data_IF_671248873423
#
_entry.id   IF_671248873423
#
_cell.length_a   1.000
_cell.length_b   1.000
_cell.length_c   1.000
_cell.angle_alpha   90.00
_cell.angle_beta   90.00
_cell.angle_gamma   90.00
#
_symmetry.space_group_name_H-M   'P 1'
#
loop_
_entity.id
_entity.type
_entity.pdbx_description
1 polymer ?
#
# COMPACT_ATOMS: atom_id res chain seq x y z
N UNK A 1 11.98 -24.13 1.50
CA UNK A 1 12.95 -24.45 3.26
C UNK A 1 11.62 -25.33 4.07
N UNK A 2 11.61 -26.26 4.72
CA UNK A 2 10.33 -26.81 5.53
C UNK A 2 11.07 -26.30 7.21
N UNK A 3 10.21 -26.57 8.05
CA UNK A 3 10.75 -26.26 9.68
C UNK A 3 10.97 -27.87 10.09
N UNK A 4 11.72 -28.21 10.86
CA UNK A 4 12.11 -29.71 11.48
C UNK A 4 12.96 -29.31 12.45
N UNK A 5 12.35 -29.54 13.68
CA UNK A 5 12.49 -29.26 15.13
C UNK A 5 13.25 -28.18 15.50
N UNK A 6 12.36 -27.15 15.14
CA UNK A 6 12.35 -25.88 15.18
C UNK A 6 13.00 -25.16 14.10
N UNK A 7 14.26 -25.78 13.05
CA UNK A 7 14.89 -24.72 12.62
C UNK A 7 14.29 -24.69 10.86
N UNK A 8 14.97 -24.14 10.26
CA UNK A 8 14.43 -24.03 8.70
C UNK A 8 15.36 -24.87 8.20
N UNK A 9 14.99 -26.48 7.54
CA UNK A 9 16.29 -26.96 6.85
C UNK A 9 15.47 -27.11 5.21
N UNK A 10 16.51 -26.61 4.26
CA UNK A 10 16.52 -27.21 3.10
C UNK A 10 15.98 -28.49 2.60
N UNK A 11 14.97 -28.60 1.95
CA UNK A 11 14.47 -29.58 0.72
C UNK A 11 14.10 -29.17 -0.16
N UNK A 12 13.44 -29.86 -1.42
CA UNK A 12 13.12 -29.83 -2.52
C UNK A 12 11.45 -29.23 -2.24
N UNK A 13 11.46 -28.65 -3.84
CA UNK A 13 10.18 -28.49 -4.30
C UNK A 13 8.64 -29.11 -4.51
N UNK A 14 8.57 -30.81 -4.16
CA UNK A 14 7.95 -31.58 -4.06
C UNK A 14 7.29 -31.46 -2.60
N UNK A 15 8.91 -31.77 -1.66
CA UNK A 15 8.29 -32.17 -0.31
C UNK A 15 7.66 -30.84 0.36
N UNK A 16 8.36 -29.40 0.05
CA UNK A 16 7.62 -28.15 0.41
C UNK A 16 5.84 -27.70 0.06
N UNK A 17 5.13 -28.09 -1.29
CA UNK A 17 4.54 -28.03 -1.97
C UNK A 17 3.64 -29.34 -1.47
N UNK A 18 3.99 -30.67 -1.14
CA UNK A 18 3.34 -31.59 -0.53
C UNK A 18 2.68 -31.00 0.87
N UNK A 19 3.59 -30.45 1.73
CA UNK A 19 3.39 -29.61 3.08
C UNK A 19 2.05 -28.80 3.50
N UNK A 20 2.24 -27.76 2.06
CA UNK A 20 2.08 -27.00 1.97
C UNK A 20 0.20 -27.22 1.45
N UNK A 21 0.36 -27.77 0.49
CA UNK A 21 -0.87 -28.32 0.49
C UNK A 21 -1.74 -29.75 0.83
N UNK A 22 -1.24 -30.07 1.84
CA UNK A 22 -1.41 -31.36 3.08
C UNK A 22 -2.16 -30.10 3.91
N UNK A 23 -1.59 -29.34 4.28
CA UNK A 23 -2.20 -28.09 5.74
C UNK A 23 -3.54 -27.40 4.94
N UNK A 24 -3.63 -27.12 3.34
CA UNK A 24 -4.68 -26.66 2.81
C UNK A 24 -6.11 -27.81 3.13
N UNK A 25 -5.20 -28.89 2.42
CA UNK A 25 -7.05 -29.69 2.69
C UNK A 25 -7.27 -29.69 3.92
N UNK A 26 -6.37 -30.17 4.98
CA UNK A 26 -6.49 -30.21 6.34
C UNK A 26 -7.52 -29.57 7.47
N UNK A 27 -7.16 -27.55 6.48
CA UNK A 27 -7.70 -26.73 7.22
C UNK A 27 -9.25 -25.98 6.88
N UNK A 28 -9.92 -26.11 8.08
CA UNK A 28 -11.21 -25.61 7.64
C UNK A 28 -11.16 -24.06 7.08
N UNK A 29 -12.11 -23.85 6.18
CA UNK A 29 -12.08 -22.69 5.57
C UNK A 29 -11.65 -21.43 6.00
N UNK A 30 -12.65 -20.91 7.38
CA UNK A 30 -12.40 -20.39 8.47
C UNK A 30 -10.65 -19.98 9.18
N UNK A 31 -10.09 -20.97 8.89
CA UNK A 31 -9.09 -21.14 9.70
C UNK A 31 -7.75 -21.04 8.65
N UNK A 32 -8.22 -20.41 7.03
CA UNK A 32 -7.49 -20.50 5.90
C UNK A 32 -6.99 -19.07 5.81
N UNK A 33 -5.84 -18.41 6.02
CA UNK A 33 -5.40 -16.83 5.86
C UNK A 33 -4.55 -16.65 4.82
N UNK A 34 -4.51 -15.42 3.88
CA UNK A 34 -3.73 -15.10 2.94
C UNK A 34 -3.47 -13.64 3.62
N UNK A 35 -2.19 -13.28 3.23
CA UNK A 35 -1.68 -11.39 3.10
C UNK A 35 -0.99 -11.37 2.26
N UNK A 36 -0.90 -10.50 1.39
CA UNK A 36 0.10 -10.29 0.53
C UNK A 36 0.60 -9.28 0.73
N UNK A 37 1.92 -8.92 0.28
CA UNK A 37 2.83 -7.84 1.07
C UNK A 37 3.04 -6.40 0.07
N UNK A 38 3.95 -5.82 0.55
CA UNK A 38 3.75 -4.31 -1.25
C UNK A 38 4.37 -4.38 -1.90
N UNK A 39 5.34 -5.62 -2.02
CA UNK A 39 5.96 -5.67 -3.39
C UNK A 39 5.23 -6.46 -4.05
N UNK A 40 4.27 -7.60 -3.95
CA UNK A 40 3.69 -8.13 -4.59
C UNK A 40 2.80 -8.05 -6.03
N UNK A 41 2.92 -8.48 -7.18
CA UNK A 41 2.12 -8.14 -8.76
C UNK A 41 1.18 -8.68 -8.67
N UNK A 42 0.42 -8.04 -9.54
CA UNK A 42 -1.05 -8.70 -9.85
C UNK A 42 -1.76 -9.87 -9.95
N UNK A 43 -0.45 -10.66 -10.44
CA UNK A 43 -0.50 -11.98 -11.18
C UNK A 43 -0.73 -12.67 -10.10
N UNK A 44 0.61 -12.60 -9.06
CA UNK A 44 0.65 -13.18 -7.76
C UNK A 44 -0.73 -13.08 -6.61
N UNK A 45 -1.06 -11.72 -6.28
CA UNK A 45 -2.16 -11.62 -6.32
C UNK A 45 -3.26 -12.34 -6.42
N UNK A 46 -3.77 -12.42 -7.54
CA UNK A 46 -5.24 -12.54 -7.99
C UNK A 46 -5.04 -14.54 -7.97
N UNK A 47 -3.26 -14.76 -8.02
CA UNK A 47 -3.67 -16.42 -7.63
C UNK A 47 -3.55 -16.52 -6.42
N UNK A 48 -2.87 -15.90 -5.03
CA UNK A 48 -3.58 -16.24 -3.69
C UNK A 48 -4.75 -16.16 -3.71
N UNK A 49 -5.47 -15.19 -4.33
CA UNK A 49 -6.65 -14.76 -3.85
C UNK A 49 -7.65 -16.00 -4.57
N UNK A 50 -7.57 -16.45 -5.61
CA UNK A 50 -8.07 -17.83 -6.20
C UNK A 50 -7.77 -18.99 -5.40
N UNK A 51 -6.44 -18.97 -5.11
CA UNK A 51 -6.17 -20.49 -4.41
C UNK A 51 -6.89 -20.00 -2.65
N UNK A 52 -7.31 -19.63 -2.52
CA UNK A 52 -7.95 -19.20 -0.99
C UNK A 52 -9.37 -19.56 -1.22
N UNK A 53 -9.96 -18.83 -2.16
CA UNK A 53 -11.57 -18.91 -2.90
C UNK A 53 -11.50 -20.62 -3.24
N UNK A 54 -10.70 -21.22 -3.58
CA UNK A 54 -11.01 -22.61 -4.22
C UNK A 54 -10.82 -23.58 -2.84
N UNK A 55 -10.46 -23.33 -1.57
CA UNK A 55 -10.67 -23.53 -0.69
C UNK A 55 -11.70 -23.25 0.58
N UNK A 56 -12.71 -22.20 -0.21
CA UNK A 56 -13.88 -21.40 0.76
C UNK A 56 -13.44 -20.04 1.57
N UNK A 57 -12.12 -19.89 1.64
CA UNK A 57 -11.88 -18.82 2.44
C UNK A 57 -11.59 -17.88 1.53
N UNK A 58 -12.54 -16.63 2.39
CA UNK A 58 -12.34 -15.41 1.92
C UNK A 58 -11.07 -14.68 2.57
N UNK A 59 -10.64 -14.95 3.29
CA UNK A 59 -9.34 -14.82 4.22
C UNK A 59 -8.42 -13.76 3.74
N UNK A 60 -8.36 -12.78 2.60
CA UNK A 60 -7.89 -12.59 1.90
C UNK A 60 -7.65 -11.13 2.43
N UNK A 61 -6.29 -10.25 2.88
CA UNK A 61 -5.74 -9.49 3.70
C UNK A 61 -4.57 -8.86 2.77
N UNK A 62 -4.57 -7.51 2.74
CA UNK A 62 -3.37 -6.80 2.23
C UNK A 62 -2.65 -6.58 3.25
N UNK A 63 -1.29 -6.66 3.51
CA UNK A 63 -0.29 -5.88 4.58
C UNK A 63 -0.31 -4.59 4.89
N UNK A 64 -0.78 -3.84 4.10
CA UNK A 64 -1.21 -2.37 4.37
C UNK A 64 -2.30 -2.49 4.72
N UNK A 65 -2.80 -1.33 6.15
CA UNK A 65 -4.02 -1.33 6.17
C UNK A 65 -4.83 0.06 5.75
N UNK A 66 -6.02 0.00 5.74
CA UNK A 66 -6.75 0.86 4.89
C UNK A 66 -8.23 1.39 5.47
N UNK A 67 -8.86 2.25 5.11
CA UNK A 67 -10.12 2.48 6.02
C UNK A 67 -11.03 1.65 5.24
N UNK A 68 -11.82 0.98 6.39
CA UNK A 68 -13.07 0.41 6.46
C UNK A 68 -14.46 0.71 6.26
N UNK A 69 -14.76 2.04 6.88
CA UNK A 69 -15.93 2.78 6.40
C UNK A 69 -15.20 3.64 5.02
N UNK A 70 -16.57 5.03 5.02
CA UNK A 70 -16.37 6.12 4.19
C UNK A 70 -16.09 4.99 2.55
N UNK A 71 -16.60 4.03 2.34
CA UNK A 71 -16.56 3.79 1.31
C UNK A 71 -15.86 2.39 0.55
N UNK A 72 -14.87 2.33 1.61
CA UNK A 72 -13.37 1.29 1.80
C UNK A 72 -12.97 1.45 0.25
N UNK A 73 -13.01 -0.06 -0.42
CA UNK A 73 -12.06 -0.21 -1.53
C UNK A 73 -12.84 -0.35 -2.56
N UNK A 74 -14.22 -0.05 -2.70
CA UNK A 74 -15.68 -0.50 -3.18
C UNK A 74 -15.21 0.18 -4.52
N UNK A 75 -14.87 1.46 -4.18
CA UNK A 75 -14.63 2.70 -5.32
C UNK A 75 -13.46 3.08 -5.26
N UNK A 76 -12.52 2.99 -6.53
CA UNK A 76 -11.54 3.47 -7.00
C UNK A 76 -11.26 4.81 -6.30
N UNK A 77 -12.26 5.41 -6.81
CA UNK A 77 -12.15 7.14 -5.76
C UNK A 77 -11.28 7.20 -5.17
N UNK A 78 -11.56 6.36 -4.00
CA UNK A 78 -11.50 6.77 -2.62
C UNK A 78 -10.31 6.31 -2.26
N UNK A 79 -9.94 5.49 -3.42
CA UNK A 79 -8.43 5.54 -2.95
C UNK A 79 -6.69 5.34 -4.17
N UNK A 80 -6.96 6.36 -4.94
CA UNK A 80 -7.05 6.90 -6.04
C UNK A 80 -6.21 7.70 -5.49
N UNK A 81 -5.07 8.21 -6.23
CA UNK A 81 -4.45 9.74 -6.66
C UNK A 81 -5.14 10.06 -8.09
N UNK A 82 -6.30 10.37 -8.02
CA UNK A 82 -7.65 10.88 -8.74
C UNK A 82 -7.46 11.63 -10.01
N UNK A 83 -6.88 12.70 -9.73
CA UNK A 83 -6.41 13.96 -10.68
C UNK A 83 -5.31 13.13 -11.95
N UNK A 84 -4.19 12.80 -11.51
CA UNK A 84 -3.00 12.44 -12.30
C UNK A 84 -1.53 12.88 -11.06
N UNK A 85 -0.54 12.42 -11.48
CA UNK A 85 0.82 13.22 -11.20
C UNK A 85 1.52 14.13 -11.79
N UNK A 86 0.46 14.08 -13.31
CA UNK A 86 0.62 15.67 -14.03
C UNK A 86 0.08 16.70 -13.25
N UNK A 87 -1.27 16.34 -13.15
CA UNK A 87 -2.54 17.18 -12.28
C UNK A 87 -2.01 18.18 -11.48
N UNK A 88 -1.21 17.70 -10.87
CA UNK A 88 -0.16 18.51 -9.33
C UNK A 88 0.22 19.96 -10.30
N UNK A 89 1.09 19.87 -11.51
CA UNK A 89 1.31 21.05 -12.50
C UNK A 89 0.32 22.08 -12.46
N UNK A 90 -0.90 21.72 -12.59
CA UNK A 90 -2.27 22.41 -12.71
C UNK A 90 -3.26 23.17 -11.25
N UNK A 91 -2.24 22.53 -9.97
CA UNK A 91 -2.80 23.29 -9.07
C UNK A 91 -2.40 24.84 -8.41
N UNK A 92 -3.59 25.24 -8.29
CA UNK A 92 -3.03 26.62 -7.59
C UNK A 92 -3.30 26.42 -6.16
N UNK A 93 -3.99 25.53 -5.55
CA UNK A 93 -3.89 25.44 -4.35
C UNK A 93 -3.68 23.64 -3.77
N UNK A 94 -3.05 23.62 -2.81
CA UNK A 94 -2.98 22.21 -2.19
C UNK A 94 -2.74 21.74 -0.63
N UNK A 95 -3.44 21.07 -0.50
CA UNK A 95 -3.80 20.35 1.02
C UNK A 95 -3.16 19.14 1.12
N UNK A 96 -2.23 19.08 1.66
CA UNK A 96 -1.02 17.73 2.24
C UNK A 96 -1.44 17.64 3.30
N UNK A 97 -2.55 16.10 3.61
CA UNK A 97 -3.17 15.61 5.22
C UNK A 97 -2.39 14.07 5.35
N UNK A 98 -1.56 14.29 6.32
CA UNK A 98 -0.95 12.71 6.95
C UNK A 98 -0.08 12.19 6.36
N UNK A 99 1.15 12.60 5.19
CA UNK A 99 1.83 12.78 4.62
C UNK A 99 3.00 13.13 4.66
N UNK A 100 4.17 12.46 4.48
CA UNK A 100 5.66 13.51 4.30
C UNK A 100 5.91 12.93 2.56
N UNK A 101 5.43 13.51 1.11
CA UNK A 101 5.90 13.26 0.47
C UNK A 101 6.99 13.15 -0.46
N UNK A 102 7.91 13.80 0.53
CA UNK A 102 9.60 13.78 0.28
C UNK A 102 10.30 12.43 0.49
N UNK A 103 9.75 11.47 1.45
CA UNK A 103 10.46 10.33 1.51
C UNK A 103 9.33 9.11 0.72
N UNK A 104 7.63 9.58 1.05
CA UNK A 104 6.71 8.35 0.69
C UNK A 104 6.77 8.25 -0.81
N UNK A 105 6.89 9.37 -1.55
CA UNK A 105 7.20 9.78 -2.88
C UNK A 105 8.03 10.56 -3.51
N UNK A 106 9.17 10.61 -3.57
CA UNK A 106 10.34 11.13 -3.84
C UNK A 106 10.60 12.38 -4.95
N UNK A 107 9.30 11.63 -5.81
CA UNK A 107 9.56 11.76 -7.47
C UNK A 107 8.81 12.83 -7.30
N UNK A 108 7.13 12.68 -6.74
CA UNK A 108 6.28 13.50 -6.36
C UNK A 108 6.29 14.88 -5.89
N UNK A 109 6.78 14.64 -5.01
CA UNK A 109 7.81 15.59 -3.80
C UNK A 109 8.24 16.97 -4.56
N UNK A 110 9.04 15.94 -6.04
CA UNK A 110 9.85 16.97 -6.57
C UNK A 110 8.96 17.44 -7.43
N UNK A 111 7.90 16.65 -8.08
CA UNK A 111 6.44 17.51 -8.87
C UNK A 111 6.26 18.93 -8.31
N UNK A 112 6.08 18.29 -7.29
CA UNK A 112 5.46 19.64 -6.19
C UNK A 112 6.09 20.68 -6.09
N UNK A 113 7.67 20.75 -5.93
CA UNK A 113 8.15 21.13 -5.74
C UNK A 113 8.69 22.09 -7.10
N UNK A 114 8.79 21.74 -8.13
CA UNK A 114 8.83 22.08 -9.42
C UNK A 114 7.32 22.95 -9.29
N UNK A 115 6.29 22.49 -9.61
CA UNK A 115 5.00 23.52 -9.37
C UNK A 115 5.19 24.75 -8.51
N UNK A 116 5.60 24.23 -7.46
CA UNK A 116 5.83 25.66 -6.61
C UNK A 116 6.79 26.65 -6.72
N UNK A 117 8.25 25.88 -7.25
CA UNK A 117 9.10 27.10 -8.30
C UNK A 117 8.15 27.95 -9.10
N UNK A 118 7.48 27.47 -10.22
CA UNK A 118 7.11 28.34 -11.10
C UNK A 118 5.60 28.33 -11.54
N UNK A 119 4.58 28.67 -10.43
CA UNK A 119 3.09 29.00 -10.09
C UNK A 119 3.55 29.98 -8.91
N UNK A 120 1.81 29.96 -8.74
CA UNK A 120 1.85 30.86 -7.22
C UNK A 120 0.59 29.81 -6.79
N UNK A 121 1.70 27.93 -6.19
CA UNK A 121 0.87 26.99 -5.92
C UNK A 121 1.13 27.88 -3.89
N UNK A 122 -0.25 27.60 -3.51
CA UNK A 122 -0.36 27.90 -2.20
C UNK A 122 -0.60 26.37 -1.32
N UNK A 123 0.55 25.59 -0.30
CA UNK A 123 0.62 24.42 0.04
C UNK A 123 -0.09 24.41 1.02
N UNK A 124 -0.55 24.06 1.91
CA UNK A 124 -1.30 23.73 3.51
C UNK A 124 -0.84 22.23 3.97
N UNK A 125 -0.60 21.78 5.14
CA UNK A 125 0.21 20.91 5.78
C UNK A 125 -0.70 20.49 7.13
N UNK A 126 -1.73 19.41 6.87
CA UNK A 126 -2.09 18.94 8.61
C UNK A 126 -1.53 17.28 8.72
N UNK A 127 -0.27 17.73 9.75
CA UNK A 127 0.10 16.23 9.80
C UNK A 127 1.55 17.14 10.89
N UNK A 128 2.62 15.76 10.85
CA UNK A 128 3.60 16.28 11.24
C UNK A 128 4.49 17.75 10.78
N UNK A 129 4.94 18.64 11.09
CA UNK A 129 5.49 19.26 10.99
C UNK A 129 7.22 18.59 10.03
N UNK A 130 7.40 19.21 8.87
CA UNK A 130 8.39 18.38 8.27
C UNK A 130 9.04 18.99 6.73
N UNK A 131 10.43 18.95 7.12
CA UNK A 131 11.34 19.49 5.50
C UNK A 131 10.56 18.91 4.48
N UNK A 132 9.72 19.87 3.67
CA UNK A 132 9.26 19.49 2.56
C UNK A 132 10.09 19.75 1.27
N UNK A 133 11.08 20.48 1.45
CA UNK A 133 12.17 21.11 0.53
C UNK A 133 11.18 22.70 0.19
N UNK A 134 10.47 22.90 0.60
CA UNK A 134 9.42 23.92 -0.14
C UNK A 134 8.97 24.72 0.95
N UNK A 135 7.94 25.50 0.74
CA UNK A 135 8.06 26.92 1.92
C UNK A 135 6.43 25.83 1.47
N UNK A 136 5.57 25.95 3.42
CA UNK A 136 3.94 25.62 3.55
C UNK A 136 3.66 26.28 4.55
N UNK A 137 2.59 26.42 4.32
CA UNK A 137 1.29 26.89 5.88
C UNK A 137 1.36 25.65 6.41
N UNK A 138 1.84 25.73 7.82
CA UNK A 138 0.97 24.66 8.88
C UNK A 138 0.20 24.66 9.11
N UNK A 139 -0.73 23.72 9.24
CA UNK A 139 -1.92 24.34 9.56
C UNK A 139 -2.60 23.17 10.97
N UNK A 140 -1.49 22.41 11.32
CA UNK A 140 -1.67 21.23 12.78
C UNK A 140 -1.45 20.44 12.84
N UNK A 141 -0.96 19.25 13.14
CA UNK A 141 -0.86 17.86 13.64
C UNK A 141 -1.74 17.07 13.43
N UNK A 142 -3.15 18.01 14.15
CA UNK A 142 -4.13 17.13 14.63
C UNK A 142 -5.42 16.75 13.06
N UNK A 143 -6.05 15.86 13.12
CA UNK A 143 -7.32 15.57 12.15
C UNK A 143 -8.20 16.25 12.09
N UNK A 144 -8.60 17.15 13.95
CA UNK A 144 -9.17 18.31 13.51
C UNK A 144 -9.06 19.54 13.27
N UNK A 145 -7.96 19.49 12.82
CA UNK A 145 -7.92 20.51 12.09
C UNK A 145 -8.62 21.07 10.51
N UNK A 146 -9.17 19.44 9.88
CA UNK A 146 -9.94 19.43 8.72
C UNK A 146 -11.13 19.91 8.97
N UNK A 147 -11.74 20.23 10.50
CA UNK A 147 -12.71 20.62 10.97
C UNK A 147 -13.02 22.28 11.01
N UNK A 148 -12.01 22.75 10.75
CA UNK A 148 -11.64 24.20 11.17
C UNK A 148 -11.85 24.56 8.91
N UNK A 149 -10.76 23.71 8.39
CA UNK A 149 -10.94 24.10 7.09
C UNK A 149 -12.51 23.68 6.60
N UNK A 150 -13.61 23.03 6.67
CA UNK A 150 -14.34 22.70 6.35
C UNK A 150 -15.31 23.34 7.06
N UNK A 151 -14.88 24.00 8.43
CA UNK A 151 -16.20 25.42 8.68
C UNK A 151 -15.58 26.71 7.71
N UNK A 152 -14.82 26.86 7.11
CA UNK A 152 -14.35 28.10 6.46
C UNK A 152 -13.66 28.90 7.21
N UNK A 153 -12.84 28.00 8.36
CA UNK A 153 -11.85 29.38 9.54
C UNK A 153 -10.38 28.88 8.95
N UNK A 154 -9.43 29.84 9.33
CA UNK A 154 -8.32 29.87 8.95
C UNK A 154 -7.88 30.44 7.48
N UNK A 155 -6.64 30.83 7.16
CA UNK A 155 -6.51 32.42 5.96
C UNK A 155 -6.18 30.95 5.13
N UNK A 156 -5.85 29.61 5.18
CA UNK A 156 -5.66 29.12 4.16
C UNK A 156 -7.05 28.22 3.59
N UNK A 157 -8.49 28.35 4.66
CA UNK A 157 -9.42 27.73 4.22
C UNK A 157 -10.22 28.82 2.91
N UNK A 158 -10.04 30.42 2.92
CA UNK A 158 -9.74 31.01 1.71
C UNK A 158 -9.24 30.48 0.79
N UNK A 159 -7.85 30.49 0.97
CA UNK A 159 -7.24 30.42 -0.30
C UNK A 159 -7.61 28.77 -1.29
N UNK A 160 -7.24 27.72 -0.32
CA UNK A 160 -7.98 26.46 -0.73
C UNK A 160 -9.51 26.93 -1.54
N UNK A 161 -10.48 28.00 -1.15
CA UNK A 161 -12.08 28.26 -1.74
C UNK A 161 -12.00 29.14 -2.74
N UNK A 162 -10.76 29.72 -2.97
CA UNK A 162 -10.59 30.67 -4.21
C UNK A 162 -10.00 30.28 -5.13
N UNK A 163 -9.44 28.66 -5.11
CA UNK A 163 -8.33 28.00 -5.69
C UNK A 163 -9.24 27.83 -6.97
N UNK A 164 -9.04 27.87 -8.16
CA UNK A 164 -8.99 27.63 -9.27
C UNK A 164 -9.23 25.85 -9.46
N UNK A 165 -8.18 25.53 -8.91
CA UNK A 165 -7.42 23.96 -9.22
C UNK A 165 -6.97 23.47 -7.70
N UNK A 166 -7.74 23.18 -6.67
CA UNK A 166 -7.82 22.99 -5.45
C UNK A 166 -7.29 21.36 -5.41
N UNK A 167 -6.52 21.03 -4.96
CA UNK A 167 -6.15 19.43 -4.90
C UNK A 167 -5.62 19.19 -2.93
N UNK A 168 -5.99 18.19 -2.88
CA UNK A 168 -5.73 17.10 -1.87
C UNK A 168 -5.53 16.12 -2.12
N UNK A 169 -3.95 15.32 -1.24
CA UNK A 169 -3.34 14.99 -1.32
C UNK A 169 -3.10 14.22 0.29
N UNK A 170 -3.67 13.10 1.09
CA UNK A 170 -4.18 12.71 2.20
C UNK A 170 -2.92 11.27 1.78
N UNK A 171 -2.29 11.02 3.07
CA UNK A 171 -1.28 10.04 3.06
C UNK A 171 -2.13 8.66 3.36
N UNK A 172 -1.87 7.69 2.64
CA UNK A 172 -2.58 5.82 2.96
C UNK A 172 -2.69 5.40 4.79
N UNK A 173 -1.63 6.44 5.42
CA UNK A 173 -1.65 6.14 7.07
C UNK A 173 -2.49 6.77 7.57
N UNK A 174 -2.74 8.68 6.80
CA UNK A 174 -3.76 8.87 7.48
C UNK A 174 -4.80 8.39 7.83
N UNK A 175 -5.59 7.47 7.11
CA UNK A 175 -6.88 7.04 6.31
C UNK A 175 -7.36 5.38 7.44
N UNK A 176 -6.04 4.94 7.91
CA UNK A 176 -5.87 4.13 8.74
C UNK A 176 -7.02 3.67 10.23
N UNK A 177 -7.71 2.64 10.13
CA UNK A 177 -8.96 2.19 11.36
C UNK A 177 -9.99 3.16 11.49
N UNK A 178 -10.48 3.01 12.57
CA UNK A 178 -12.07 3.72 12.63
C UNK A 178 -12.15 5.19 12.41
N UNK A 179 -11.08 5.85 13.28
CA UNK A 179 -11.03 7.37 12.99
C UNK A 179 -10.47 8.10 11.95
N UNK A 180 -9.54 6.57 10.82
CA UNK A 180 -8.80 7.27 9.33
C UNK A 180 -10.21 7.05 8.30
N UNK A 181 -11.01 6.21 8.83
CA UNK A 181 -12.62 5.68 8.25
C UNK A 181 -13.46 7.62 8.17
N UNK A 182 -13.03 7.67 9.50
CA UNK A 182 -14.60 9.31 9.61
C UNK A 182 -13.32 10.87 8.83
N UNK A 183 -11.85 10.86 8.84
CA UNK A 183 -10.79 10.82 7.87
C UNK A 183 -11.07 11.40 6.73
N UNK A 184 -11.24 10.04 6.29
CA UNK A 184 -11.82 10.08 4.65
C UNK A 184 -12.82 10.70 4.47
N UNK A 185 -14.15 10.35 5.38
CA UNK A 185 -15.05 11.18 5.17
C UNK A 185 -14.98 12.57 5.09
N UNK A 186 -14.42 13.17 6.13
CA UNK A 186 -14.51 14.47 6.14
C UNK A 186 -13.67 14.93 5.36
N UNK A 187 -12.92 14.10 4.35
CA UNK A 187 -11.97 14.62 3.00
C UNK A 187 -12.66 14.55 1.56
N UNK A 188 -14.02 13.73 1.87
CA UNK A 188 -14.33 13.49 0.68
C UNK A 188 -15.50 14.77 1.36
N UNK A 189 -15.89 15.58 2.01
CA UNK A 189 -16.65 16.39 2.17
C UNK A 189 -16.43 17.30 2.20
N UNK A 190 -15.34 17.88 2.73
CA UNK A 190 -14.31 19.36 1.80
C UNK A 190 -13.98 19.16 -0.01
N UNK A 191 -13.37 18.04 -0.11
CA UNK A 191 -13.27 17.84 -1.77
C UNK A 191 -14.69 18.05 -2.43
N UNK A 192 -15.89 17.51 -1.87
CA UNK A 192 -17.37 17.74 -2.61
C UNK A 192 -17.57 19.82 -2.89
N UNK A 193 -17.31 20.12 -1.64
CA UNK A 193 -17.40 21.28 -1.60
C UNK A 193 -16.60 22.59 -2.23
N UNK A 194 -15.25 21.76 -2.54
CA UNK A 194 -13.91 22.39 -3.62
C UNK A 194 -14.35 22.01 -4.83
N UNK A 195 -15.27 21.24 -5.10
CA UNK A 195 -15.73 20.69 -6.51
C UNK A 195 -16.57 22.33 -7.11
N UNK A 196 -17.38 22.77 -6.22
CA UNK A 196 -18.74 23.61 -6.48
C UNK A 196 -19.38 23.32 -7.95
N UNK A 197 -19.81 21.90 -7.57
CA UNK A 197 -20.72 21.20 -8.49
C UNK A 197 -20.17 20.89 -10.07
N UNK A 198 -18.48 21.20 -10.04
CA UNK A 198 -17.83 20.68 -11.34
C UNK A 198 -17.76 18.99 -11.17
N UNK A 199 -18.30 18.68 -11.94
CA UNK A 199 -18.65 17.27 -11.65
C UNK A 199 -17.07 16.45 -12.09
N UNK A 200 -16.40 16.98 -12.66
CA UNK A 200 -14.91 16.60 -13.58
C UNK A 200 -13.30 17.26 -12.64
N UNK A 201 -13.57 17.11 -12.16
CA UNK A 201 -12.95 18.17 -11.06
C UNK A 201 -12.55 16.86 -9.57
N UNK A 202 -11.34 16.62 -10.08
CA UNK A 202 -10.86 15.55 -9.38
C UNK A 202 -9.74 16.13 -7.66
N UNK A 203 -10.59 16.63 -6.86
CA UNK A 203 -10.20 17.40 -5.66
C UNK A 203 -8.89 16.44 -5.00
N UNK A 204 -9.28 15.31 -4.26
CA UNK A 204 -8.94 14.19 -3.61
C UNK A 204 -8.41 13.53 -4.00
N UNK A 205 -6.86 13.10 -3.74
CA UNK A 205 -6.35 12.61 -3.95
C UNK A 205 -5.43 11.43 -3.33
N UNK A 206 -5.51 9.79 -3.00
CA UNK A 206 -4.80 8.84 -2.19
C UNK A 206 -3.41 9.19 -2.33
N UNK A 207 -2.00 9.32 -1.67
CA UNK A 207 -0.95 8.95 -1.98
C UNK A 207 -0.80 7.62 -1.56
N UNK A 208 -0.77 6.72 -1.68
CA UNK A 208 0.20 5.04 -1.45
C UNK A 208 1.51 5.17 -1.61
N UNK A 209 2.38 4.96 -1.09
CA UNK A 209 3.81 3.84 -0.48
C UNK A 209 4.64 3.02 -1.46
N UNK A 210 3.36 1.42 -1.53
CA UNK A 210 3.77 0.51 -2.34
C UNK A 210 2.53 0.12 -3.61
N UNK A 211 3.15 -0.14 -4.78
CA UNK A 211 2.74 -0.66 -5.25
C UNK A 211 1.32 -1.64 -5.29
N UNK A 212 1.81 -2.63 -4.20
CA UNK A 212 1.56 -4.11 -4.05
C UNK A 212 -0.38 -3.64 -3.24
N UNK A 213 0.01 -2.55 -2.56
CA UNK A 213 -1.55 -1.85 -1.90
C UNK A 213 -2.66 -1.90 -2.87
N UNK A 214 -2.01 -0.47 -3.69
CA UNK A 214 -2.73 -0.61 -4.52
C UNK A 214 -3.75 -1.82 -5.72
N UNK A 215 -3.03 -2.49 -6.05
CA UNK A 215 -3.01 -3.84 -6.57
C UNK A 215 -4.07 -4.83 -5.86
N UNK A 216 -3.61 -4.65 -4.74
CA UNK A 216 -4.34 -5.57 -3.59
C UNK A 216 -5.94 -5.22 -3.31
N UNK A 217 -6.13 -3.58 -3.39
CA UNK A 217 -7.57 -2.76 -3.60
C UNK A 217 -8.56 -2.92 -4.59
N UNK A 218 -7.73 -3.46 -5.54
CA UNK A 218 -8.21 -3.31 -7.13
C UNK A 218 -9.08 -4.62 -6.68
N UNK A 219 -7.98 -5.76 -6.51
CA UNK A 219 -8.28 -6.78 -6.31
C UNK A 219 -9.18 -7.31 -5.36
N UNK A 220 -10.08 -6.36 -4.90
CA UNK A 220 -10.62 -6.54 -3.30
C UNK A 220 -10.51 -7.06 -2.12
N UNK A 221 -8.70 -7.18 -1.71
CA UNK A 221 -8.24 -7.43 -0.89
C UNK A 221 -8.45 -6.65 0.33
N UNK A 222 -8.49 -7.57 1.64
CA UNK A 222 -9.19 -7.10 2.87
C UNK A 222 -8.08 -6.36 3.65
N UNK A 223 -8.56 -4.92 4.64
CA UNK A 223 -6.99 -4.06 5.29
C UNK A 223 -6.64 -5.00 6.26
N UNK A 224 -5.52 -5.08 6.51
CA UNK A 224 -4.72 -5.96 7.69
C UNK A 224 -5.51 -5.37 8.84
N UNK A 225 -6.15 -4.79 9.30
CA UNK A 225 -6.72 -4.28 10.55
C UNK A 225 -7.87 -5.35 10.75
N UNK A 226 -8.86 -5.76 10.22
CA UNK A 226 -9.94 -6.82 9.79
C UNK A 226 -8.95 -8.19 9.82
N UNK A 227 -7.76 -8.49 9.59
CA UNK A 227 -7.13 -9.71 9.94
C UNK A 227 -6.70 -9.82 11.38
N UNK A 228 -5.92 -8.89 11.79
CA UNK A 228 -5.83 -8.63 13.59
C UNK A 228 -7.09 -9.36 14.17
N UNK A 229 -8.51 -8.72 13.71
CA UNK A 229 -9.78 -9.62 14.15
C UNK A 229 -10.00 -11.03 14.11
N UNK A 230 -8.96 -12.29 13.73
CA UNK A 230 -9.51 -12.94 13.15
C UNK A 230 -7.93 -14.02 13.84
N UNK A 231 -6.82 -12.92 13.87
CA UNK A 231 -5.63 -13.97 13.90
C UNK A 231 -5.62 -15.02 14.74
N UNK A 232 -6.51 -14.88 15.98
CA UNK A 232 -6.16 -15.81 16.55
C UNK A 232 -7.39 -17.52 16.37
N UNK A 233 -7.69 -17.34 15.45
CA UNK A 233 -8.26 -18.52 15.07
C UNK A 233 -8.21 -18.85 13.29
N UNK A 234 -7.11 -18.33 12.94
CA UNK A 234 -5.96 -18.81 11.80
C UNK A 234 -5.34 -20.33 12.37
N UNK A 235 -5.54 -21.02 11.36
CA UNK A 235 -4.78 -22.45 11.38
C UNK A 235 -4.00 -22.61 10.44
N UNK A 236 -3.67 -22.01 9.37
CA UNK A 236 -3.01 -21.61 8.20
C UNK A 236 -3.04 -20.28 7.18
N UNK A 237 -1.57 -19.67 7.66
CA UNK A 237 -1.30 -18.18 7.28
C UNK A 237 -0.60 -18.40 5.92
N UNK A 238 -0.53 -17.67 4.96
CA UNK A 238 -0.10 -18.17 3.58
C UNK A 238 0.46 -16.53 3.49
N UNK A 239 1.53 -16.29 3.90
CA UNK A 239 2.49 -15.09 3.85
C UNK A 239 3.06 -14.51 2.19
N UNK A 240 2.63 -14.20 1.20
CA UNK A 240 2.66 -13.62 0.16
C UNK A 240 4.31 -12.42 -0.28
N UNK A 241 5.18 -12.40 -0.30
CA UNK A 241 6.22 -11.15 0.24
C UNK A 241 5.60 -10.03 1.20
N UNK A 242 5.14 -10.61 2.64
CA UNK A 242 4.83 -9.78 3.10
C UNK A 242 5.88 -9.89 4.78
N UNK A 243 6.44 -8.45 4.35
CA UNK A 243 7.47 -8.30 5.74
C UNK A 243 7.38 -7.05 6.41
N UNK A 244 6.44 -6.50 6.56
CA UNK A 244 6.07 -4.82 6.63
C UNK A 244 5.58 -4.79 7.84
N UNK A 245 4.50 -6.00 7.98
CA UNK A 245 3.38 -5.85 9.46
C UNK A 245 4.16 -7.16 10.26
N UNK A 246 4.97 -6.68 10.94
CA UNK A 246 5.81 -7.49 11.77
C UNK A 246 5.56 -8.37 12.63
N UNK A 247 5.01 -9.76 12.60
CA UNK A 247 4.17 -10.40 12.99
C UNK A 247 5.51 -11.52 14.11
N UNK A 248 4.56 -11.52 14.97
CA UNK A 248 5.72 -12.80 16.04
C UNK A 248 4.86 -14.21 16.13
N UNK A 249 5.54 -15.21 16.41
CA UNK A 249 5.02 -16.60 16.75
C UNK A 249 4.00 -16.92 17.72
N UNK A 250 4.50 -15.92 18.68
CA UNK A 250 3.25 -15.44 19.81
C UNK A 250 2.08 -14.55 19.53
N UNK A 251 1.87 -14.32 18.50
CA UNK A 251 0.51 -13.35 17.73
C UNK A 251 -0.60 -14.33 17.82
N UNK A 252 0.13 -16.08 17.07
CA UNK A 252 -1.15 -16.55 16.66
C UNK A 252 -1.13 -17.92 18.28
N UNK A 253 -2.05 -19.04 17.65
CA UNK A 253 -2.39 -20.59 18.46
C UNK A 253 -0.65 -21.01 17.95
N UNK A 254 -0.63 -22.09 19.04
CA UNK A 254 0.53 -22.78 18.98
C UNK A 254 0.54 -23.77 17.62
N UNK A 255 -0.68 -24.18 17.30
CA UNK A 255 -0.82 -24.89 16.18
C UNK A 255 -0.89 -24.29 15.20
N UNK A 256 -0.43 -22.89 14.75
CA UNK A 256 -0.36 -22.06 13.24
C UNK A 256 0.29 -22.68 12.69
N UNK A 257 0.06 -22.96 11.26
CA UNK A 257 0.99 -23.38 10.32
C UNK A 257 1.20 -21.77 9.28
N UNK A 258 2.49 -21.49 9.13
CA UNK A 258 2.63 -20.33 8.44
C UNK A 258 3.55 -20.87 6.96
N UNK A 259 3.52 -20.43 5.95
CA UNK A 259 3.91 -20.58 4.77
C UNK A 259 3.96 -18.95 4.15
N UNK A 260 5.72 -19.39 3.94
CA UNK A 260 5.83 -17.50 3.26
C UNK A 260 6.41 -18.11 1.94
N UNK A 261 6.12 -17.21 1.05
CA UNK A 261 6.42 -16.82 -0.38
C UNK A 261 6.95 -15.52 -0.16
N UNK A 262 8.53 -15.80 -0.79
CA UNK A 262 8.91 -14.20 -0.58
C UNK A 262 10.20 -14.41 -1.49
N UNK A 263 11.21 -13.81 -1.80
CA UNK A 263 12.52 -13.31 -2.87
C UNK A 263 13.46 -13.14 -1.60
N UNK A 264 13.26 -12.39 -0.45
CA UNK A 264 14.37 -12.05 0.51
C UNK A 264 13.88 -12.77 2.16
N UNK A 265 15.00 -13.12 2.73
CA UNK A 265 13.86 -13.65 4.46
C UNK A 265 14.49 -12.17 4.88
N UNK A 266 13.26 -11.96 5.78
CA UNK A 266 12.77 -10.92 6.36
C UNK A 266 11.74 -11.34 7.86
N UNK A 267 11.25 -10.54 8.21
CA UNK A 267 10.53 -10.92 9.73
C UNK A 267 9.50 -11.67 9.44
N UNK A 268 8.76 -12.63 7.92
CA UNK A 268 7.56 -13.09 7.37
C UNK A 268 8.60 -14.68 7.47
N UNK A 269 9.44 -14.57 7.30
CA UNK A 269 10.37 -15.91 6.62
C UNK A 269 10.84 -16.41 7.95
N UNK A 270 10.97 -15.25 9.34
CA UNK A 270 11.64 -15.89 10.27
C UNK A 270 10.55 -16.55 11.14
N UNK A 271 9.37 -16.56 10.73
CA UNK A 271 8.51 -17.12 11.69
C UNK A 271 7.54 -18.16 11.30
N UNK A 272 7.96 -18.38 9.91
CA UNK A 272 7.70 -19.87 8.68
C UNK A 272 7.62 -21.14 9.21
N UNK A 273 7.33 -21.71 8.72
CA UNK A 273 7.15 -22.99 8.97
C UNK A 273 7.79 -23.84 7.49
N UNK A 274 7.15 -23.41 6.19
CA UNK A 274 7.94 -23.21 4.93
C UNK A 274 8.43 -22.11 4.30
N UNK A 275 9.20 -22.17 3.68
CA UNK A 275 9.48 -20.84 2.81
C UNK A 275 9.50 -21.35 1.21
N UNK A 276 8.87 -20.70 0.76
CA UNK A 276 8.84 -20.77 -0.65
C UNK A 276 9.36 -20.05 -1.42
N UNK A 277 10.63 -20.04 -2.20
CA UNK A 277 11.64 -19.03 -2.55
C UNK A 277 10.76 -18.39 -3.89
N UNK A 278 10.54 -17.34 -4.30
CA UNK A 278 9.70 -16.86 -4.99
C UNK A 278 10.43 -15.43 -5.68
N UNK A 279 10.07 -15.03 -6.90
CA UNK A 279 11.39 -13.78 -8.05
C UNK A 279 10.99 -12.29 -7.43
N UNK A 280 12.09 -11.98 -7.40
CA UNK A 280 11.77 -10.30 -7.36
C UNK A 280 11.82 -9.58 -8.82
N UNK A 281 11.39 -8.22 -8.61
CA UNK A 281 10.08 -7.93 -9.45
C UNK A 281 11.61 -7.28 -10.54
N UNK A 282 12.99 -7.61 -10.40
CA UNK A 282 13.92 -7.67 -11.91
C UNK A 282 13.48 -9.55 -12.28
N UNK A 283 12.95 -10.41 -11.98
CA UNK A 283 13.32 -11.13 -12.23
C UNK A 283 11.85 -11.98 -12.68
N UNK A 284 11.20 -11.17 -13.05
CA UNK A 284 9.45 -11.24 -13.90
C UNK A 284 8.62 -10.87 -14.17
N UNK A 285 8.18 -11.39 -15.44
CA UNK A 285 7.41 -10.20 -16.21
C UNK A 285 5.95 -10.16 -15.30
N UNK A 286 6.01 -9.49 -14.60
CA UNK A 286 4.30 -9.07 -14.11
C UNK A 286 3.43 -7.62 -13.80
N UNK A 287 2.77 -7.57 -13.39
CA UNK A 287 1.46 -6.45 -13.54
C UNK A 287 1.41 -5.28 -12.37
N UNK A 288 2.44 -3.94 -12.02
CA UNK A 288 2.05 -3.60 -11.30
C UNK A 288 0.99 -2.46 -11.48
N UNK A 289 0.49 -1.49 -10.17
CA UNK A 289 -0.29 -0.68 -10.55
C UNK A 289 0.00 0.39 -9.67
N UNK A 290 0.59 1.91 -9.97
CA UNK A 290 0.90 2.61 -9.15
C UNK A 290 -0.14 3.71 -8.41
N UNK A 291 -0.31 4.75 -7.33
CA UNK A 291 -0.87 5.57 -7.01
C UNK A 291 -2.34 6.14 -7.41
N UNK A 292 -1.80 6.42 -8.81
CA UNK A 292 -2.74 6.79 -9.89
C UNK A 292 -3.79 5.66 -10.41
N UNK A 293 -3.61 4.52 -10.39
CA UNK A 293 -4.05 3.62 -10.56
C UNK A 293 -4.00 3.13 -12.14
N UNK A 294 -2.66 3.57 -12.51
CA UNK A 294 -1.94 2.87 -14.43
C UNK A 294 -1.69 1.46 -13.78
N UNK A 295 -1.62 0.72 -14.70
CA UNK A 295 -1.27 -1.06 -14.64
C UNK A 295 -0.12 -0.42 -15.74
N UNK A 296 1.06 -1.21 -15.12
CA UNK A 296 2.42 -1.27 -16.47
C UNK A 296 2.58 -2.28 -16.02
N UNK A 297 3.67 -3.08 -16.38
CA UNK A 297 4.66 -4.44 -16.86
C UNK A 297 6.30 -3.60 -16.61
N UNK A 298 6.55 -4.70 -15.37
CA UNK A 298 7.58 -5.15 -15.07
C UNK A 298 8.09 -6.15 -16.33
N UNK A 299 9.36 -6.40 -17.18
CA UNK A 299 10.05 -6.94 -17.44
C UNK A 299 11.23 -7.62 -16.73
N UNK A 300 11.79 -9.00 -16.85
CA UNK A 300 12.93 -9.89 -16.35
C UNK A 300 13.76 -9.51 -17.05
N UNK A 301 14.32 -8.73 -16.25
CA UNK A 301 16.05 -8.80 -17.00
C UNK A 301 16.98 -9.57 -16.34
N UNK A 302 17.21 -10.71 -15.46
CA UNK A 302 17.82 -11.28 -14.85
C UNK A 302 16.90 -12.92 -14.64
N UNK A 303 17.08 -14.19 -14.59
CA UNK A 303 16.31 -15.48 -13.79
C UNK A 303 16.60 -15.16 -12.60
N UNK A 304 15.53 -15.66 -12.00
CA UNK A 304 15.52 -15.98 -10.26
C UNK A 304 16.84 -16.75 -10.01
N UNK A 305 17.79 -16.59 -8.76
CA UNK A 305 18.36 -17.10 -8.11
C UNK A 305 18.27 -18.75 -7.56
N UNK A 306 18.97 -19.54 -8.23
CA UNK A 306 19.27 -21.33 -7.60
C UNK A 306 17.56 -21.33 -8.25
N UNK A 307 17.04 -22.13 -6.58
CA UNK A 307 16.06 -22.72 -7.45
C UNK A 307 14.50 -21.80 -7.16
N UNK A 308 14.56 -20.55 -6.75
CA UNK A 308 13.78 -19.20 -7.02
C UNK A 308 12.78 -19.81 -8.32
N UNK A 309 11.44 -19.89 -8.45
CA UNK A 309 10.59 -19.66 -9.38
C UNK A 309 9.38 -18.53 -9.52
N UNK A 310 9.34 -17.88 -10.27
CA UNK A 310 8.01 -16.91 -10.94
C UNK A 310 6.64 -16.98 -10.19
N UNK A 311 6.53 -15.89 -8.85
CA UNK A 311 5.25 -16.28 -7.90
C UNK A 311 3.98 -16.85 -8.43
N UNK A 312 2.97 -16.44 -9.26
CA UNK A 312 2.57 -17.15 -9.34
C UNK A 312 1.80 -18.82 -10.05
N UNK A 313 3.63 -19.27 -10.07
CA UNK A 313 3.62 -20.38 -10.90
C UNK A 313 3.63 -21.49 -9.57
N UNK A 314 4.40 -21.03 -8.10
CA UNK A 314 4.43 -21.76 -7.08
C UNK A 314 3.18 -22.14 -6.96
N UNK A 315 2.39 -21.25 -6.67
CA UNK A 315 0.79 -20.85 -6.20
C UNK A 315 -0.19 -21.79 -7.05
N UNK A 316 -0.02 -21.64 -8.50
CA UNK A 316 -0.33 -22.17 -9.21
C UNK A 316 -0.19 -23.84 -9.06
N UNK A 317 1.76 -24.22 -9.03
CA UNK A 317 1.85 -26.13 -8.93
C UNK A 317 0.84 -26.36 -7.91
N UNK A 318 1.14 -25.28 -6.26
CA UNK A 318 0.94 -25.93 -5.15
C UNK A 318 -0.82 -26.39 -5.60
N UNK A 319 -1.98 -25.54 -5.99
CA UNK A 319 -3.26 -25.61 -6.37
C UNK A 319 -3.79 -27.27 -6.83
N UNK A 320 -2.71 -27.36 -7.78
CA UNK A 320 -2.63 -28.94 -8.01
C UNK A 320 -2.08 -30.22 -7.75
N UNK A 321 -1.06 -29.94 -6.78
CA UNK A 321 -0.66 -30.66 -5.81
C UNK A 321 -2.23 -30.66 -4.54
N UNK A 322 -2.37 -29.61 -4.19
CA UNK A 322 -3.68 -29.32 -3.67
C UNK A 322 -5.03 -30.38 -3.86
N UNK A 323 -5.10 -30.79 -5.09
CA UNK A 323 -6.48 -31.34 -5.71
C UNK A 323 -7.55 -30.38 -6.05
N UNK A 324 -6.49 -28.82 -6.46
CA UNK A 324 -8.19 -27.61 -6.37
C UNK A 324 -7.32 -26.44 -7.32
N UNK A 325 -6.85 -26.94 -8.93
CA UNK A 325 -6.47 -26.26 -9.84
C UNK A 325 -6.52 -25.07 -9.72
N UNK A 326 -5.73 -24.27 -10.20
CA UNK A 326 -6.38 -22.86 -11.10
C UNK A 326 -6.20 -23.41 -12.10
N UNK A 327 -7.27 -22.15 -13.43
CA UNK A 327 -7.41 -22.15 -14.89
C UNK A 327 -6.46 -21.74 -15.18
N UNK A 328 -5.72 -21.64 -15.17
CA UNK A 328 -4.61 -20.95 -15.74
C UNK A 328 -3.24 -21.88 -16.02
N UNK A 329 -2.87 -21.66 -16.58
CA UNK A 329 -1.21 -22.15 -17.30
C UNK A 329 -0.37 -21.61 -17.49
N UNK A 330 -0.99 -20.59 -18.54
CA UNK A 330 -0.15 -19.37 -18.70
C UNK A 330 -0.07 -17.96 -18.71
N UNK A 331 0.89 -16.78 -18.59
CA UNK A 331 1.05 -15.69 -18.07
C UNK A 331 -0.10 -14.90 -18.72
N UNK A 332 -0.43 -15.24 -20.25
CA UNK A 332 -1.95 -14.52 -20.92
C UNK A 332 -2.65 -14.86 -20.20
N UNK A 333 -3.66 -16.25 -19.52
CA UNK A 333 -4.56 -16.50 -19.24
C UNK A 333 -4.88 -16.12 -18.00
N UNK A 334 -3.83 -15.97 -16.96
CA UNK A 334 -3.68 -15.32 -15.44
C UNK A 334 -3.66 -13.60 -15.88
N UNK A 335 -3.07 -13.38 -16.94
CA UNK A 335 -3.82 -11.81 -17.12
C UNK A 335 -5.30 -11.92 -17.56
N UNK A 336 -5.83 -12.47 -18.49
CA UNK A 336 -6.62 -12.35 -18.78
C UNK A 336 -7.82 -12.58 -17.73
N UNK A 337 -7.64 -13.43 -16.53
CA UNK A 337 -8.14 -13.72 -15.43
C UNK A 337 -8.21 -11.66 -14.47
N UNK A 338 -7.30 -11.73 -14.58
CA UNK A 338 -6.94 -10.24 -14.01
C UNK A 338 -7.87 -9.23 -14.44
N UNK A 339 -8.16 -9.44 -15.84
CA UNK A 339 -9.43 -8.31 -16.87
C UNK A 339 -11.00 -9.22 -16.49
N UNK A 340 -10.84 -10.28 -15.89
CA UNK A 340 -12.34 -10.30 -15.55
C UNK A 340 -12.54 -9.59 -14.26
N UNK A 341 -11.58 -9.83 -13.45
CA UNK A 341 -12.15 -9.02 -11.47
C UNK A 341 -11.68 -7.90 -11.87
N UNK A 342 -11.23 -6.90 -12.82
CA UNK A 342 -10.77 -5.34 -13.08
C UNK A 342 -10.56 -5.07 -14.46
N UNK A 343 -11.04 -4.88 -15.26
CA UNK A 343 -10.98 -4.44 -16.61
C UNK A 343 -9.63 -3.50 -16.72
N UNK A 344 -9.28 -2.67 -15.81
CA UNK A 344 -8.46 -1.84 -15.97
C UNK A 344 -6.50 -2.35 -16.41
N UNK A 345 -6.68 -3.92 -15.66
CA UNK A 345 -5.48 -4.06 -16.29
C UNK A 345 -5.30 -5.08 -17.79
N UNK A 346 -6.14 -4.55 -18.69
CA UNK A 346 -6.30 -4.72 -20.00
C UNK A 346 -5.49 -3.33 -20.39
N UNK A 347 -5.40 -2.45 -19.61
CA UNK A 347 -4.97 -1.21 -20.52
C UNK A 347 -3.42 -0.62 -19.95
N UNK A 348 -2.90 -0.67 -20.15
CA UNK A 348 -1.31 -0.83 -19.72
C UNK A 348 -1.00 0.94 -20.06
N UNK A 349 -0.21 1.31 -18.86
CA UNK A 349 0.38 2.52 -19.62
C UNK A 349 -0.77 4.20 -19.55
N UNK A 350 -1.75 3.67 -19.50
CA UNK A 350 -3.08 4.48 -19.07
C UNK A 350 -3.36 4.82 -17.76
N UNK A 351 -3.96 5.67 -17.26
CA UNK A 351 -4.91 6.12 -16.18
C UNK A 351 -6.71 6.03 -16.55
N UNK A 352 -7.37 4.99 -16.03
CA UNK A 352 -8.11 4.82 -16.27
C UNK A 352 -8.93 6.08 -15.08
N UNK A 353 -10.18 7.15 -15.83
CA UNK A 353 -10.55 8.12 -15.24
C UNK A 353 -11.17 7.49 -13.98
N UNK A 354 -11.35 7.93 -12.49
CA UNK A 354 -11.99 7.36 -11.63
C UNK A 354 -13.22 8.29 -11.90
N UNK A 355 -14.45 7.50 -11.39
CA UNK A 355 -15.90 8.14 -11.34
C UNK A 355 -16.66 7.95 -9.79
N UNK A 356 -18.02 8.28 -9.54
CA UNK A 356 -18.36 7.33 -8.41
C UNK A 356 -18.30 8.43 -6.95
N UNK A 357 -17.92 9.51 -7.31
CA UNK A 357 -17.13 10.66 -5.89
C UNK A 357 -18.45 10.89 -5.64
N UNK A 358 -19.76 10.79 -5.78
CA UNK A 358 -21.45 11.16 -5.27
C UNK A 358 -21.57 10.43 -4.14
N UNK A 359 -21.64 8.62 -5.02
CA UNK A 359 -21.69 7.82 -4.58
C UNK A 359 -20.73 7.76 -3.17
N UNK A 360 -18.99 7.43 -3.31
CA UNK A 360 -18.49 7.93 -2.48
C UNK A 360 -18.85 8.88 -1.41
N UNK A 361 -19.40 9.82 -1.60
CA UNK A 361 -19.87 10.76 -0.49
C UNK A 361 -20.78 10.55 0.12
N UNK A 362 -21.77 9.91 -0.27
CA UNK A 362 -23.14 9.26 0.40
C UNK A 362 -22.43 8.33 1.54
N UNK A 363 -21.63 7.52 1.16
CA UNK A 363 -21.00 6.59 1.95
C UNK A 363 -19.86 6.88 3.45
N UNK A 364 -19.27 8.47 3.00
CA UNK A 364 -19.17 8.92 4.11
C UNK A 364 -19.24 8.77 5.57
N UNK A 365 -18.35 8.32 6.44
CA UNK A 365 -18.85 8.14 7.60
C UNK A 365 -18.96 9.84 8.11
N UNK A 366 -19.63 9.94 9.27
CA UNK A 366 -19.65 11.22 10.05
C UNK A 366 -18.91 11.57 11.52
N UNK A 367 -18.33 10.27 11.76
CA UNK A 367 -17.93 10.18 13.05
C UNK A 367 -16.74 11.53 12.99
N UNK A 368 -16.34 11.70 14.37
CA UNK A 368 -15.20 12.44 14.70
C UNK A 368 -13.69 11.67 14.50
N UNK A 369 -13.33 12.60 13.78
CA UNK A 369 -11.82 12.89 13.48
C UNK A 369 -10.67 13.07 13.87
N UNK A 370 -10.26 12.83 15.27
CA UNK A 370 -9.15 13.79 16.01
C UNK A 370 -7.56 13.50 16.69
N UNK A 371 -7.44 12.26 15.73
CA UNK A 371 -5.89 11.54 15.82
C UNK A 371 -4.58 12.78 15.37
N UNK A 372 -3.84 12.03 16.16
CA UNK A 372 -2.44 12.90 15.65
C UNK A 372 -2.10 12.18 14.09
N UNK A 373 -1.79 13.00 13.63
CA UNK A 373 -1.53 12.99 11.72
C UNK A 373 0.16 12.64 11.36
N UNK A 374 0.48 11.70 12.80
CA UNK A 374 2.02 11.61 12.38
C UNK A 374 2.65 10.50 10.92
N UNK A 375 3.31 11.17 10.60
CA UNK A 375 4.27 10.48 9.41
C UNK A 375 5.47 9.49 9.99
N UNK A 376 5.31 8.46 9.69
CA UNK A 376 6.45 6.80 9.82
C UNK A 376 8.04 7.67 9.59
N UNK A 377 7.89 8.55 8.15
CA UNK A 377 9.88 9.25 7.74
C UNK A 377 9.58 10.88 7.71
N UNK A 378 9.92 10.68 9.02
CA UNK A 378 10.37 12.03 9.48
C UNK A 378 12.01 12.58 8.65
N UNK A 379 12.65 11.64 9.02
CA UNK A 379 14.16 11.77 8.88
C UNK A 379 14.71 11.50 7.70
N UNK A 380 15.40 11.79 7.06
CA UNK A 380 16.31 11.15 5.97
C UNK A 380 17.01 9.93 6.23
N UNK A 381 17.20 9.22 7.60
CA UNK A 381 17.14 8.14 7.98
C UNK A 381 16.53 6.81 7.88
N UNK A 382 15.00 7.80 7.81
CA UNK A 382 14.05 6.69 7.77
C UNK A 382 13.57 6.05 6.03
N UNK A 383 13.96 6.98 5.38
CA UNK A 383 14.01 6.68 4.14
C UNK A 383 14.38 5.79 3.36
N UNK A 384 16.02 5.32 3.61
CA UNK A 384 16.52 4.39 3.24
C UNK A 384 16.06 2.67 2.82
N UNK A 385 15.18 2.58 4.37
CA UNK A 385 14.94 1.02 4.67
C UNK A 385 13.21 0.87 4.86
N UNK A 386 13.04 0.58 3.66
CA UNK A 386 11.49 0.36 3.51
C UNK A 386 10.72 -0.92 3.48
N UNK A 387 11.47 -1.27 3.21
CA UNK A 387 11.21 -3.36 2.37
C UNK A 387 12.25 -3.98 2.58
N UNK A 388 11.59 -5.50 2.23
CA UNK A 388 13.31 -5.92 2.64
C UNK A 388 13.89 -6.19 1.44
N UNK A 389 13.74 -5.66 0.12
CA UNK A 389 15.00 -5.37 -0.81
C UNK A 389 16.14 -4.54 -0.38
N UNK A 390 15.45 -3.27 0.57
CA UNK A 390 16.07 -2.02 0.72
C UNK A 390 16.74 -2.62 2.59
N UNK A 391 16.12 -3.35 3.24
CA UNK A 391 16.93 -3.70 4.56
C UNK A 391 17.83 -4.60 4.25
N UNK A 392 17.98 -5.68 2.98
CA UNK A 392 18.88 -6.54 2.98
C UNK A 392 19.78 -5.75 1.92
N UNK A 393 20.03 -4.70 2.06
CA UNK A 393 21.00 -3.89 0.83
C UNK A 393 22.41 -3.11 2.20
N UNK A 394 23.19 -3.58 2.02
CA UNK A 394 24.68 -3.15 2.50
C UNK A 394 24.31 -1.57 2.41
N UNK A 395 24.57 -1.23 1.10
CA UNK A 395 24.51 0.42 0.24
C UNK A 395 23.76 1.33 1.10
N UNK A 396 22.26 0.89 1.62
CA UNK A 396 21.26 1.59 1.88
C UNK A 396 21.87 1.24 3.50
N UNK A 397 21.59 0.64 4.06
CA UNK A 397 22.24 0.26 5.27
C UNK A 397 23.29 1.24 5.69
N UNK A 398 24.71 1.60 4.46
CA UNK A 398 25.65 2.82 5.01
C UNK A 398 25.32 4.15 4.70
N UNK A 399 23.96 4.51 4.09
CA UNK A 399 22.64 5.73 3.89
C UNK A 399 22.47 6.09 4.67
N UNK A 400 21.80 5.04 5.59
CA UNK A 400 21.15 5.08 6.82
C UNK A 400 22.64 5.65 8.03
N UNK A 401 23.58 4.74 7.90
CA UNK A 401 24.39 5.50 8.76
C UNK A 401 25.25 7.24 8.52
N UNK A 402 25.41 7.17 7.40
CA UNK A 402 25.91 8.63 6.70
C UNK A 402 24.80 9.71 7.37
N UNK A 403 23.40 9.43 7.21
CA UNK A 403 22.47 10.51 7.49
C UNK A 403 22.10 10.65 8.67
N UNK A 404 22.25 9.96 9.70
CA UNK A 404 22.49 9.70 10.77
C UNK A 404 24.19 10.42 11.48
N UNK A 405 24.70 10.30 10.91
CA UNK A 405 26.19 11.71 11.20
C UNK A 405 25.91 12.59 10.22
N UNK A 406 25.18 12.87 9.39
CA UNK A 406 25.23 14.54 9.06
C UNK A 406 24.43 15.36 9.63
N UNK A 407 23.42 14.64 10.47
CA UNK A 407 22.31 15.61 11.30
C UNK A 407 22.83 16.18 12.42
N UNK A 408 23.90 15.33 12.77
CA UNK A 408 25.08 15.65 13.77
C UNK A 408 26.34 16.65 13.43
N UNK A 409 26.46 16.96 11.88
CA UNK A 409 27.60 17.69 11.72
C UNK A 409 26.81 19.04 11.73
N UNK A 410 28.35 19.64 12.32
CA UNK A 410 28.06 21.21 12.93
C UNK A 410 27.84 22.06 10.99
N UNK A 411 28.05 21.59 10.40
CA UNK A 411 27.75 21.77 8.81
C UNK A 411 26.63 21.76 8.07
N UNK A 412 25.47 21.04 9.14
CA UNK A 412 23.86 20.40 9.02
C UNK A 412 23.26 21.39 8.47
N UNK A 413 22.74 21.82 7.12
CA UNK A 413 21.54 22.50 6.96
C UNK A 413 20.50 22.34 8.00
N UNK A 414 20.05 23.63 8.80
CA UNK A 414 18.83 23.26 9.88
C UNK A 414 17.76 23.11 8.71
N UNK A 415 16.83 21.67 9.40
CA UNK A 415 15.80 21.52 8.79
C UNK A 415 14.85 22.91 8.33
N UNK A 416 14.03 22.94 7.46
CA UNK A 416 13.05 24.11 7.24
C UNK A 416 11.52 23.46 7.76
N UNK A 417 11.67 23.68 8.93
CA UNK A 417 10.75 23.66 9.71
C UNK A 417 9.75 24.75 10.26
N UNK A 418 8.93 24.69 10.37
CA UNK A 418 7.93 25.96 10.71
C UNK A 418 8.03 26.37 12.13
N UNK A 419 8.61 27.59 12.48
CA UNK A 419 8.55 28.09 13.92
C UNK A 419 7.48 28.10 14.78
N UNK A 420 8.07 26.93 15.63
CA UNK A 420 7.15 26.88 17.17
C UNK A 420 6.73 28.16 17.65
#
# INVERSE_FOLDING_TARGET
>A
MVKVDGKLEQTNWEAALFSFAKKLRQTPSSGIAVIGGGLSDAETLIAAKDLANRFNSDNVFSEEDFATGSGGSDLRSNYLFNDSIVGIEEADALLLVGTNPRYEAPVLNARIRKTFLHSDLEIGVIGSDVDLTYEYDYLGSSASELDNLLAGKGQFAEKLKSAKKPMIIVGVDAVKGPQGSALLGKVQQLADKLRNNNKDAKVLNILHRTTGHVTALDLGYKPISKFEGIKKSVKLLFLVGADEHSFKRSDFDEDVFIVYQGHHGDNGAEIADVVLPGAAYTEKEATWVNTEGRAQKGYNAVSPPGDGRVDWKIIRAVSEVAGRTLPYDTLQEIRQRLVEIAPHFAHYGSVEPSSFFKQALQLADTGKATQSLEVKQKELAEFWMTNSVSRASPTMADCVRASRRHKESPHAEPLRLNAA
#
